data_IF_574958896539
#
_entry.id   IF_574958896539
#
_cell.length_a   1.000
_cell.length_b   1.000
_cell.length_c   1.000
_cell.angle_alpha   90.00
_cell.angle_beta   90.00
_cell.angle_gamma   90.00
#
_symmetry.space_group_name_H-M   'P 1'
#
loop_
_entity.id
_entity.type
_entity.pdbx_description
1 polymer ?
#
# COMPACT_ATOMS: atom_id res chain seq x y z
N UNK A 1 -10.87 9.52 9.15
CA UNK A 1 -10.51 8.33 9.17
C UNK A 1 -9.31 7.65 9.66
N UNK A 2 -8.22 8.76 9.73
CA UNK A 2 -6.93 8.51 10.11
C UNK A 2 -6.75 10.31 11.11
N UNK A 3 -6.01 10.18 11.91
CA UNK A 3 -5.82 11.27 13.11
C UNK A 3 -4.72 12.20 11.70
N UNK A 4 -4.83 13.55 11.97
CA UNK A 4 -4.62 14.48 11.22
C UNK A 4 -2.92 14.66 11.16
N UNK A 5 -2.25 14.34 12.36
CA UNK A 5 -0.80 13.64 12.23
C UNK A 5 -0.54 13.10 11.17
N UNK A 6 -1.30 12.07 10.77
CA UNK A 6 -1.07 10.86 9.54
C UNK A 6 -0.91 11.18 7.88
N UNK A 7 -1.73 12.42 7.94
CA UNK A 7 -1.88 13.37 6.41
C UNK A 7 -0.27 13.41 5.64
N UNK A 8 0.41 14.36 6.36
CA UNK A 8 1.49 14.56 5.89
C UNK A 8 2.64 13.87 5.78
N UNK A 9 2.80 12.41 7.17
CA UNK A 9 3.65 11.29 7.07
C UNK A 9 3.03 10.66 5.77
N UNK A 10 1.87 10.49 5.20
CA UNK A 10 1.36 9.42 3.97
C UNK A 10 1.65 10.15 3.04
N UNK A 11 1.94 11.65 2.89
CA UNK A 11 2.57 12.02 1.42
C UNK A 11 4.51 11.77 1.23
N UNK A 12 5.09 11.55 2.71
CA UNK A 12 6.26 11.26 2.80
C UNK A 12 6.20 9.88 2.64
N UNK A 13 5.78 9.24 2.87
CA UNK A 13 5.49 7.82 3.34
C UNK A 13 5.19 7.35 1.87
N UNK A 14 4.38 7.79 0.87
CA UNK A 14 4.29 7.62 -0.48
C UNK A 14 6.20 7.79 -1.19
N UNK A 15 6.45 8.70 -0.81
CA UNK A 15 8.09 9.24 -1.75
C UNK A 15 9.35 8.02 -1.48
N UNK A 16 8.75 7.74 0.09
CA UNK A 16 9.41 6.27 0.23
C UNK A 16 9.42 5.15 0.16
N UNK A 17 8.14 5.09 -0.46
CA UNK A 17 7.57 3.38 -0.98
C UNK A 17 8.01 3.31 -2.83
N UNK A 18 8.24 4.87 -3.01
CA UNK A 18 9.00 5.00 -4.37
C UNK A 18 10.17 4.15 -4.44
N UNK A 19 10.52 5.23 -3.16
CA UNK A 19 12.27 4.68 -3.14
C UNK A 19 12.44 2.98 -2.46
N UNK A 20 11.86 2.23 -2.68
CA UNK A 20 11.99 1.50 -1.91
C UNK A 20 11.91 1.11 -0.26
N UNK A 21 11.62 2.08 0.40
CA UNK A 21 11.26 2.31 1.58
C UNK A 21 10.27 1.48 2.02
N UNK A 22 10.16 0.90 2.90
CA UNK A 22 8.88 0.38 3.34
C UNK A 22 8.30 0.95 5.09
N UNK A 23 9.65 1.57 5.32
CA UNK A 23 9.21 1.87 6.75
C UNK A 23 8.09 3.16 6.80
N UNK A 24 8.17 4.11 6.00
CA UNK A 24 7.03 5.24 5.69
C UNK A 24 5.52 4.04 6.06
N UNK A 25 5.33 2.87 5.82
CA UNK A 25 3.98 2.52 6.50
C UNK A 25 3.90 2.00 7.68
N UNK A 26 4.88 2.17 8.20
CA UNK A 26 4.73 1.85 10.13
C UNK A 26 3.68 2.48 11.16
N UNK A 27 4.12 3.75 10.87
CA UNK A 27 3.13 4.53 11.51
C UNK A 27 1.57 4.23 11.54
N UNK A 28 1.19 4.02 10.34
CA UNK A 28 -0.12 3.57 9.44
C UNK A 28 -0.36 2.36 10.28
N UNK A 29 0.22 1.29 10.11
CA UNK A 29 0.04 0.01 10.79
C UNK A 29 -0.19 -0.07 12.51
N UNK A 30 0.77 0.72 12.90
CA UNK A 30 1.13 1.08 14.55
C UNK A 30 -0.96 1.82 14.97
N UNK A 31 -1.29 2.52 14.40
CA UNK A 31 -2.42 3.46 14.30
C UNK A 31 -3.67 2.16 14.67
N UNK A 32 -3.99 1.48 13.47
CA UNK A 32 -4.51 0.20 13.31
C UNK A 32 -4.57 -1.26 12.60
N UNK A 33 -3.85 -2.20 13.03
CA UNK A 33 -2.89 -3.28 13.04
C UNK A 33 -3.57 -4.26 12.30
N UNK A 34 -4.93 -4.30 12.86
CA UNK A 34 -5.94 -5.19 12.35
C UNK A 34 -6.42 -4.69 11.27
N UNK A 35 -6.63 -3.09 10.95
CA UNK A 35 -7.11 -3.10 9.45
C UNK A 35 -6.10 -2.56 8.22
N UNK A 36 -4.74 -2.37 8.84
CA UNK A 36 -3.72 -2.09 8.18
C UNK A 36 -2.59 -3.51 7.79
N UNK A 37 -2.62 -4.41 8.46
CA UNK A 37 -2.09 -5.16 8.11
C UNK A 37 -2.53 -6.48 6.67
N UNK A 38 -3.69 -6.61 6.82
CA UNK A 38 -4.52 -7.63 6.74
C UNK A 38 -4.90 -7.37 4.85
N UNK A 39 -5.06 -5.35 5.03
CA UNK A 39 -4.91 -4.85 3.52
C UNK A 39 -3.69 -4.59 2.85
N UNK A 40 -2.74 -4.42 3.71
CA UNK A 40 -1.40 -4.40 3.02
C UNK A 40 -1.74 -5.90 2.08
N UNK A 41 -1.66 -7.13 2.89
CA UNK A 41 -1.59 -8.45 2.11
C UNK A 41 -1.72 -8.84 1.22
N UNK A 42 -3.22 -8.53 0.99
CA UNK A 42 -4.49 -8.37 0.07
C UNK A 42 -3.99 -7.84 -1.15
N UNK A 43 -3.60 -6.58 -0.83
CA UNK A 43 -3.04 -5.39 -2.10
C UNK A 43 -1.79 -6.24 -2.89
N UNK A 44 -1.05 -6.01 -1.81
CA UNK A 44 0.05 -6.84 -1.78
C UNK A 44 0.05 -8.43 -3.31
N UNK A 45 -0.78 -9.22 -2.42
CA UNK A 45 -1.06 -10.58 -3.29
C UNK A 45 -1.88 -10.31 -4.81
N UNK A 46 -2.57 -9.07 -4.37
CA UNK A 46 -3.14 -9.00 -6.21
C UNK A 46 -2.35 -7.97 -7.05
N UNK A 47 -1.92 -7.12 -6.61
CA UNK A 47 -1.21 -6.17 -7.35
C UNK A 47 0.36 -7.42 -8.27
N UNK A 48 0.52 -8.16 -7.26
CA UNK A 48 2.20 -9.14 -7.83
C UNK A 48 1.52 -10.23 -8.54
N UNK A 49 0.62 -10.87 -8.22
CA UNK A 49 -0.72 -11.91 -8.89
C UNK A 49 -1.01 -11.16 -10.34
N UNK A 50 -1.80 -10.67 -10.41
CA UNK A 50 -2.07 -9.85 -11.63
C UNK A 50 -0.73 -9.21 -12.87
N UNK A 51 0.43 -8.73 -12.07
CA UNK A 51 1.33 -8.26 -12.99
C UNK A 51 2.06 -9.38 -13.55
N UNK A 52 2.45 -10.47 -12.71
CA UNK A 52 2.85 -11.49 -13.09
C UNK A 52 2.20 -12.30 -14.14
N UNK A 53 0.72 -12.44 -14.06
CA UNK A 53 -0.18 -13.31 -14.82
C UNK A 53 -0.13 -12.47 -15.89
N UNK A 54 -0.19 -11.00 -16.10
CA UNK A 54 -0.03 -10.33 -17.32
C UNK A 54 0.93 -10.09 -18.34
N UNK A 55 1.91 -10.68 -17.64
CA UNK A 55 3.26 -11.27 -18.25
C UNK A 55 4.92 -10.06 -18.12
N UNK A 56 3.72 -9.28 -16.57
CA UNK A 56 5.42 -8.55 -16.22
C UNK A 56 6.77 -9.89 -15.58
N UNK A 57 7.72 -9.37 -16.35
CA UNK A 57 9.38 -10.45 -15.55
C UNK A 57 9.91 -9.01 -15.30
N UNK A 58 9.99 -9.22 -13.82
CA UNK A 58 11.49 -9.06 -13.33
C UNK A 58 12.65 -9.41 -13.09
N UNK A 59 13.86 -9.52 -13.52
CA UNK A 59 14.66 -10.15 -14.00
C UNK A 59 16.00 -10.24 -12.74
N UNK A 60 16.24 -8.66 -12.14
CA UNK A 60 16.90 -8.69 -11.06
C UNK A 60 16.02 -8.15 -10.14
N UNK A 61 16.38 -9.23 -8.73
CA UNK A 61 15.34 -8.91 -7.49
C UNK A 61 15.29 -7.67 -6.87
N UNK A 62 14.91 -6.58 -7.67
CA UNK A 62 15.41 -5.16 -6.57
C UNK A 62 14.28 -5.00 -6.32
N UNK A 63 13.98 -3.66 -5.44
CA UNK A 63 12.79 -2.72 -4.87
C UNK A 63 12.78 -1.21 -5.52
N UNK A 64 11.81 -0.69 -5.62
CA UNK A 64 12.10 0.89 -6.03
C UNK A 64 11.85 1.30 -7.34
N UNK A 65 12.00 2.62 -7.89
CA UNK A 65 12.05 3.07 -9.29
C UNK A 65 13.37 2.20 -9.67
N UNK A 66 14.31 1.80 -9.01
CA UNK A 66 15.50 1.47 -9.88
C UNK A 66 15.03 -0.11 -10.26
N UNK A 67 14.00 -0.28 -9.98
CA UNK A 67 14.06 -1.83 -10.62
C UNK A 67 13.39 -1.71 -12.10
N UNK A 68 13.02 -0.72 -12.56
CA UNK A 68 11.86 -0.34 -13.37
C UNK A 68 12.70 -0.90 -14.95
N UNK A 69 14.05 -0.59 -15.23
CA UNK A 69 14.86 -0.63 -16.38
C UNK A 69 15.03 -1.79 -16.76
N UNK A 70 15.03 -2.87 -15.36
CA UNK A 70 15.08 -4.17 -15.12
C UNK A 70 14.18 -5.20 -15.02
N UNK A 71 12.82 -4.55 -16.01
CA UNK A 71 11.28 -5.40 -15.79
C UNK A 71 11.17 -5.57 -17.47
N UNK A 72 10.68 -6.46 -17.85
CA UNK A 72 9.95 -6.25 -18.99
C UNK A 72 8.30 -6.28 -19.02
N UNK A 73 8.07 -5.73 -19.94
CA UNK A 73 6.33 -5.78 -19.83
C UNK A 73 6.10 -4.29 -18.70
N UNK A 74 6.76 -3.39 -18.64
CA UNK A 74 6.85 -1.98 -17.60
C UNK A 74 5.70 -1.86 -17.68
N UNK A 75 4.36 -1.19 -17.91
CA UNK A 75 3.51 -1.03 -18.13
C UNK A 75 2.44 -1.73 -17.48
N UNK A 76 2.50 -3.10 -17.75
CA UNK A 76 1.45 -4.24 -16.97
C UNK A 76 2.09 -4.38 -15.61
N UNK A 77 3.92 -4.05 -15.10
CA UNK A 77 3.94 -4.07 -13.68
C UNK A 77 3.38 -2.35 -12.96
N UNK A 78 3.79 -1.64 -13.80
CA UNK A 78 3.15 -0.40 -13.36
C UNK A 78 1.54 -0.57 -13.09
N UNK A 79 0.78 -1.04 -13.80
CA UNK A 79 -0.64 -1.24 -13.47
C UNK A 79 -0.88 -2.13 -12.69
N UNK A 80 0.13 -3.44 -12.17
CA UNK A 80 -0.19 -3.98 -11.12
C UNK A 80 0.17 -3.72 -9.67
N UNK A 81 1.13 -2.91 -9.69
CA UNK A 81 1.79 -1.75 -8.64
C UNK A 81 0.06 -0.97 -8.17
N UNK A 82 -0.23 -0.33 -9.16
CA UNK A 82 -1.63 0.76 -8.92
C UNK A 82 -2.70 -0.19 -8.43
N UNK A 83 -2.93 -1.34 -9.31
CA UNK A 83 -4.00 -2.17 -8.41
C UNK A 83 -4.09 -2.43 -7.30
N UNK A 84 -2.49 -3.07 -7.09
CA UNK A 84 -2.28 -3.41 -5.45
C UNK A 84 -3.14 -2.38 -4.54
N UNK A 85 -2.20 -1.11 -4.56
CA UNK A 85 -2.24 0.46 -4.21
C UNK A 85 -3.70 0.50 -3.65
N UNK A 86 -4.60 0.78 -5.17
CA UNK A 86 -5.79 1.19 -5.24
C UNK A 86 -6.83 -0.01 -3.86
N UNK A 87 -6.77 -0.96 -4.01
CA UNK A 87 -7.34 -2.19 -3.32
C UNK A 87 -7.02 -2.26 -1.57
N UNK A 88 -5.29 -2.30 -1.63
CA UNK A 88 -5.07 -2.04 0.02
C UNK A 88 -5.90 -0.74 0.23
N UNK A 89 -5.83 1.02 -0.50
CA UNK A 89 -6.44 1.71 -0.22
C UNK A 89 -8.06 1.90 0.45
N UNK A 90 -8.84 0.98 -0.81
CA UNK A 90 -10.24 0.44 -0.60
C UNK A 90 -10.61 -0.19 0.60
N UNK A 91 -9.65 -1.41 0.66
CA UNK A 91 -9.75 -2.54 2.17
C UNK A 91 -9.72 -1.35 3.07
N UNK A 92 -8.62 -0.79 3.65
CA UNK A 92 -8.30 0.11 4.71
C UNK A 92 -9.69 0.91 5.28
N UNK A 93 -9.68 1.69 4.06
CA UNK A 93 -10.78 2.83 3.80
C UNK A 93 -12.66 2.08 4.55
N UNK A 94 -12.97 1.12 3.76
CA UNK A 94 -13.93 0.34 4.07
C UNK A 94 -13.86 -0.77 5.35
N UNK A 95 -12.54 -1.26 6.33
CA UNK A 95 -12.48 -2.15 7.62
C UNK A 95 -12.77 -0.92 8.45
N UNK A 96 -11.91 0.59 8.71
CA UNK A 96 -11.65 1.60 9.69
C UNK A 96 -12.89 1.96 9.11
N UNK A 97 -13.73 2.14 8.09
CA UNK A 97 -15.33 3.23 8.25
C UNK A 97 -15.82 1.83 9.06
N UNK A 98 -16.08 0.84 8.35
CA UNK A 98 -16.52 -0.15 9.46
C UNK A 98 -16.27 -0.72 10.42
N UNK A 99 -15.40 -0.64 11.22
CA UNK A 99 -14.51 0.23 12.45
C UNK A 99 -15.08 1.29 13.52
N UNK A 100 -15.31 2.59 12.26
CA UNK A 100 -15.11 3.47 13.04
C UNK A 100 -17.29 3.27 13.36
N UNK A 101 -18.18 2.82 12.61
CA UNK A 101 -19.28 2.83 12.86
C UNK A 101 -19.64 1.69 13.94
N UNK A 102 -18.98 0.67 14.42
CA UNK A 102 -18.95 0.05 15.20
C UNK A 102 -18.46 0.60 16.59
N UNK A 103 -18.22 1.94 16.65
CA UNK A 103 -17.55 2.51 17.97
C UNK A 103 -16.21 1.53 18.38
N UNK A 104 -15.87 0.66 17.43
CA UNK A 104 -14.48 0.56 17.89
C UNK A 104 -12.66 0.94 17.80
N UNK A 105 -13.04 2.04 16.69
CA UNK A 105 -11.84 2.85 16.52
C UNK A 105 -12.01 4.56 16.85
N UNK A 106 -11.44 4.64 18.00
CA UNK A 106 -11.70 6.28 17.89
C UNK A 106 -10.27 7.03 16.98
N UNK A 107 -11.09 7.94 16.87
CA UNK A 107 -9.71 8.74 15.78
C UNK A 107 -9.67 10.12 16.76
N UNK A 108 -8.27 9.77 16.88
CA UNK A 108 -7.14 11.08 18.25
C UNK A 108 -7.55 12.05 16.98
N UNK A 109 -8.29 13.46 17.73
CA UNK A 109 -8.20 14.43 16.87
C UNK A 109 -7.59 15.81 17.21
N UNK A 110 -6.26 15.17 18.02
CA UNK A 110 -5.44 16.31 18.47
C UNK A 110 -4.18 16.87 17.57
#
# INVERSE_FOLDING_TARGET
LFNAQLYPQGKTAMFLAFMGISEGAIPFALESPITAIPSYMVGAIVGSTAAVWLGAVQWFPESAIWAWPLVTNLGVYMAGIALGAVITALMVVFLRLMMFRKGKLLIDSL
#
